data_IF_006651718924
#
_entry.id   IF_006651718924
#
_cell.length_a   1.000
_cell.length_b   1.000
_cell.length_c   1.000
_cell.angle_alpha   90.00
_cell.angle_beta   90.00
_cell.angle_gamma   90.00
#
_symmetry.space_group_name_H-M   'P 1'
#
loop_
_entity.id
_entity.type
_entity.pdbx_description
1 polymer ?
#
# COMPACT_ATOMS: atom_id res chain seq x y z
N UNK A 1 -40.20 66.84 -8.44
CA UNK A 1 -38.90 67.13 -7.84
C UNK A 1 -38.79 65.07 -7.16
N UNK A 2 -39.32 64.06 -7.15
CA UNK A 2 -39.37 62.93 -6.22
C UNK A 2 -38.58 62.02 -6.91
N UNK A 3 -38.55 61.87 -8.49
CA UNK A 3 -38.37 60.22 -9.17
C UNK A 3 -37.06 60.24 -9.24
N UNK A 4 -35.64 61.31 -9.50
CA UNK A 4 -34.75 61.20 -9.73
C UNK A 4 -33.97 60.27 -8.53
N UNK A 5 -34.70 60.27 -7.19
CA UNK A 5 -33.90 60.21 -5.84
C UNK A 5 -33.79 58.53 -5.63
N UNK A 6 -34.68 57.93 -6.04
CA UNK A 6 -35.34 56.64 -6.17
C UNK A 6 -34.30 55.75 -7.43
N UNK A 7 -34.57 56.06 -8.72
CA UNK A 7 -33.09 55.60 -10.03
C UNK A 7 -31.86 55.47 -9.41
N UNK A 8 -31.24 56.61 -8.24
CA UNK A 8 -29.71 56.00 -8.00
C UNK A 8 -29.59 55.35 -6.92
N UNK A 9 -30.57 54.92 -5.26
CA UNK A 9 -30.77 54.46 -4.43
C UNK A 9 -30.76 52.65 -5.49
N UNK A 10 -31.46 52.11 -6.21
CA UNK A 10 -32.27 50.67 -7.11
C UNK A 10 -30.39 50.56 -7.95
N UNK A 11 -29.96 51.47 -8.19
CA UNK A 11 -28.35 51.41 -9.00
C UNK A 11 -27.42 51.19 -7.85
N UNK A 12 -27.10 51.48 -6.85
CA UNK A 12 -26.64 51.11 -5.60
C UNK A 12 -26.91 49.66 -5.47
N UNK A 13 -27.85 49.33 -5.35
CA UNK A 13 -28.54 48.21 -4.48
C UNK A 13 -28.23 47.39 -5.49
N UNK A 14 -28.08 46.98 -6.88
CA UNK A 14 -27.97 45.86 -7.90
C UNK A 14 -26.91 46.04 -8.02
N UNK A 15 -25.50 47.65 -7.98
CA UNK A 15 -23.96 47.24 -8.25
C UNK A 15 -23.70 46.59 -6.31
N UNK A 16 -24.48 46.55 -5.55
CA UNK A 16 -23.30 45.86 -4.22
C UNK A 16 -23.91 44.53 -4.52
N UNK A 17 -25.28 44.12 -5.03
CA UNK A 17 -25.52 43.02 -5.18
C UNK A 17 -24.65 41.77 -6.20
N UNK A 18 -24.56 42.82 -7.35
CA UNK A 18 -23.46 41.93 -8.29
C UNK A 18 -22.00 42.17 -7.65
N UNK A 19 -21.42 42.99 -7.16
CA UNK A 19 -20.06 42.95 -6.15
C UNK A 19 -20.05 41.44 -5.26
N UNK A 20 -21.22 41.69 -4.21
CA UNK A 20 -21.06 40.44 -3.54
C UNK A 20 -21.26 38.95 -4.27
N UNK A 21 -22.09 38.63 -4.97
CA UNK A 21 -21.95 37.49 -5.69
C UNK A 21 -20.56 37.83 -6.93
N UNK A 22 -19.73 38.45 -7.34
CA UNK A 22 -18.51 38.51 -7.77
C UNK A 22 -17.54 37.99 -7.04
N UNK A 23 -17.46 38.32 -5.49
CA UNK A 23 -16.94 38.11 -3.98
C UNK A 23 -17.06 36.57 -3.97
N UNK A 24 -18.03 36.16 -4.22
CA UNK A 24 -18.41 34.46 -3.43
C UNK A 24 -18.18 33.67 -4.83
N UNK A 25 -18.26 34.17 -5.62
CA UNK A 25 -17.31 33.08 -6.94
C UNK A 25 -16.13 33.04 -7.10
N UNK A 26 -15.05 34.06 -6.48
CA UNK A 26 -13.64 33.96 -6.59
C UNK A 26 -12.66 33.53 -5.39
N UNK A 27 -13.94 33.27 -4.23
CA UNK A 27 -13.90 32.64 -3.08
C UNK A 27 -13.91 31.22 -3.67
N UNK A 28 -15.26 30.80 -3.85
CA UNK A 28 -15.45 29.61 -4.07
C UNK A 28 -14.34 28.88 -5.14
N UNK A 29 -13.82 29.67 -5.81
CA UNK A 29 -12.94 28.77 -7.02
C UNK A 29 -11.80 29.03 -6.42
N UNK A 30 -11.08 29.72 -5.78
CA UNK A 30 -10.04 29.04 -4.96
C UNK A 30 -9.89 28.26 -4.24
N UNK A 31 -11.20 27.75 -3.20
CA UNK A 31 -11.10 26.89 -2.72
C UNK A 31 -10.79 25.17 -3.58
N UNK A 32 -11.40 25.11 -5.08
CA UNK A 32 -11.19 24.41 -5.80
C UNK A 32 -9.72 23.76 -6.37
N UNK A 33 -8.73 25.20 -6.33
CA UNK A 33 -7.46 24.96 -6.42
C UNK A 33 -6.76 24.52 -5.85
N UNK A 34 -7.06 23.63 -4.41
CA UNK A 34 -6.20 23.02 -3.85
C UNK A 34 -6.19 21.46 -3.72
N UNK A 35 -6.83 20.91 -4.91
CA UNK A 35 -6.82 19.79 -5.28
C UNK A 35 -5.23 19.28 -5.07
N UNK A 36 -4.53 19.06 -3.80
CA UNK A 36 -3.21 18.47 -4.07
C UNK A 36 -3.30 17.25 -4.28
N UNK A 37 -2.17 17.27 -5.66
CA UNK A 37 -2.11 15.63 -6.37
C UNK A 37 -1.35 15.41 -4.62
N UNK A 38 -2.19 14.24 -4.85
CA UNK A 38 -2.48 13.38 -3.42
C UNK A 38 -1.40 12.26 -3.92
N UNK A 39 0.05 12.22 -3.62
CA UNK A 39 1.15 11.73 -4.93
C UNK A 39 1.09 10.33 -3.94
N UNK A 40 0.38 9.10 -4.72
CA UNK A 40 0.25 7.82 -4.32
C UNK A 40 1.96 7.31 -3.27
N UNK A 41 1.30 6.42 -2.05
CA UNK A 41 2.69 5.69 -1.83
C UNK A 41 3.35 4.69 -2.69
N UNK A 42 4.54 4.36 -2.86
CA UNK A 42 5.05 3.25 -3.38
C UNK A 42 5.71 2.21 -1.92
N UNK A 43 5.60 1.46 -1.77
CA UNK A 43 6.65 0.48 -1.28
C UNK A 43 7.20 -0.54 -2.56
N UNK A 44 8.75 -0.50 -1.97
CA UNK A 44 9.62 -1.71 -2.34
C UNK A 44 9.72 -2.61 -1.66
N UNK A 45 9.61 -3.84 -1.72
CA UNK A 45 10.08 -4.86 -0.88
C UNK A 45 11.49 -5.90 -1.76
N UNK A 46 12.29 -5.63 -1.08
CA UNK A 46 13.47 -6.54 -1.70
C UNK A 46 13.29 -8.06 -0.48
N UNK A 47 13.25 -9.19 -1.57
CA UNK A 47 13.65 -10.56 -0.91
C UNK A 47 14.87 -11.22 -0.84
N UNK A 48 15.45 -11.11 0.06
CA UNK A 48 16.54 -11.74 0.38
C UNK A 48 16.85 -12.74 1.39
N UNK A 49 17.69 -13.66 0.85
CA UNK A 49 18.19 -14.73 1.59
C UNK A 49 17.25 -16.61 0.80
N UNK A 50 17.22 -16.28 -0.67
CA UNK A 50 16.62 -16.84 -1.21
C UNK A 50 17.77 -18.12 -1.30
N UNK A 51 16.87 -19.48 -0.98
CA UNK A 51 17.84 -20.91 -2.02
C UNK A 51 17.47 -21.16 -3.37
N UNK A 52 18.77 -20.04 -4.11
CA UNK A 52 18.63 -19.73 -5.58
C UNK A 52 18.27 -21.63 -6.37
N UNK A 53 19.12 -22.72 -5.76
CA UNK A 53 19.59 -23.85 -6.40
C UNK A 53 18.26 -24.42 -6.27
N UNK A 54 17.27 -24.14 -5.61
CA UNK A 54 15.56 -24.69 -5.67
C UNK A 54 14.65 -23.88 -7.03
N UNK A 55 15.16 -22.99 -7.44
CA UNK A 55 14.26 -22.00 -8.23
C UNK A 55 12.87 -21.49 -8.13
N UNK A 56 11.90 -21.92 -8.98
CA UNK A 56 10.26 -21.19 -8.29
C UNK A 56 10.49 -20.11 -8.50
N UNK A 57 9.11 -19.68 -7.70
CA UNK A 57 8.60 -18.35 -7.77
C UNK A 57 8.72 -17.95 -6.28
N UNK A 58 8.67 -16.81 -5.92
CA UNK A 58 8.44 -15.59 -4.59
C UNK A 58 7.27 -14.90 -5.18
N UNK A 59 6.54 -15.35 -3.99
CA UNK A 59 4.95 -14.69 -3.89
C UNK A 59 5.31 -13.83 -2.43
N UNK A 60 4.95 -12.37 -3.35
CA UNK A 60 5.23 -11.22 -2.16
C UNK A 60 3.42 -10.68 -1.52
N UNK A 61 2.98 -10.90 -0.78
CA UNK A 61 1.38 -10.58 -0.70
C UNK A 61 1.32 -9.28 0.43
N UNK A 62 1.10 -8.28 0.22
CA UNK A 62 0.71 -7.19 1.07
C UNK A 62 -1.04 -7.59 1.83
N UNK A 63 -1.09 -7.38 2.83
CA UNK A 63 -2.17 -7.37 3.39
C UNK A 63 -2.19 -5.78 4.50
N UNK A 64 -3.54 -5.56 4.02
CA UNK A 64 -3.99 -3.94 4.85
C UNK A 64 -5.16 -4.48 6.27
N UNK A 65 -5.25 -5.91 6.45
CA UNK A 65 -6.06 -6.46 8.14
C UNK A 65 -5.57 -7.52 8.72
N UNK A 66 -5.90 -7.97 9.52
CA UNK A 66 -5.67 -9.46 9.99
C UNK A 66 -6.23 -10.48 9.69
N UNK A 67 -7.28 -10.23 9.02
CA UNK A 67 -8.23 -10.92 8.12
C UNK A 67 -7.18 -12.25 6.96
N UNK A 68 -6.93 -13.09 7.31
CA UNK A 68 -6.62 -14.12 6.22
C UNK A 68 -4.80 -13.86 6.29
N UNK A 69 -4.15 -12.86 7.11
CA UNK A 69 -2.69 -12.83 6.86
C UNK A 69 -2.70 -14.45 7.90
N UNK A 70 -1.39 -14.46 7.23
CA UNK A 70 -0.46 -14.07 6.38
C UNK A 70 -0.41 -15.35 5.63
N UNK A 71 -1.37 -16.21 5.41
CA UNK A 71 -1.31 -17.45 4.80
C UNK A 71 -2.59 -17.12 3.68
N UNK A 72 -3.96 -16.96 3.66
CA UNK A 72 -5.14 -16.72 2.80
C UNK A 72 -4.62 -15.62 2.03
N UNK A 73 -4.07 -15.88 0.56
CA UNK A 73 -4.02 -14.84 -0.08
C UNK A 73 -5.06 -14.21 -0.74
N UNK A 74 -6.64 -15.33 -0.98
CA UNK A 74 -7.93 -13.96 -1.18
C UNK A 74 -8.19 -13.08 -0.50
N UNK A 75 -7.58 -12.38 0.77
CA UNK A 75 -7.84 -11.63 1.68
C UNK A 75 -6.61 -10.83 1.64
N UNK A 76 -5.44 -10.88 0.94
CA UNK A 76 -4.04 -10.42 0.39
C UNK A 76 -5.03 -8.58 -0.34
N UNK A 77 -4.51 -8.12 0.10
CA UNK A 77 -5.06 -6.34 -0.66
C UNK A 77 -4.28 -6.56 -2.08
N UNK A 78 -2.93 -6.80 -2.09
CA UNK A 78 -2.28 -6.79 -3.84
C UNK A 78 -1.29 -8.37 -3.39
N UNK A 79 -0.88 -9.42 -4.37
CA UNK A 79 -0.36 -10.30 -4.56
C UNK A 79 0.73 -10.24 -5.62
N UNK A 80 1.91 -10.36 -5.95
CA UNK A 80 3.27 -10.42 -6.85
C UNK A 80 3.83 -11.47 -6.75
N UNK A 81 3.55 -12.27 -7.66
CA UNK A 81 4.99 -13.23 -7.83
C UNK A 81 5.99 -12.87 -9.23
N UNK A 82 7.36 -13.73 -8.95
CA UNK A 82 8.19 -13.25 -9.37
C UNK A 82 9.11 -14.33 -9.54
N UNK A 83 9.61 -14.89 -10.56
CA UNK A 83 10.40 -16.21 -11.04
C UNK A 83 11.52 -16.12 -10.66
N UNK A 84 12.30 -16.90 -9.75
CA UNK A 84 13.98 -17.24 -9.52
C UNK A 84 14.91 -17.45 -10.02
N UNK A 85 15.33 -16.30 -10.66
CA UNK A 85 16.33 -16.38 -11.70
C UNK A 85 17.82 -16.15 -11.20
N UNK A 86 18.58 -17.48 -11.69
CA UNK A 86 19.61 -17.57 -11.41
C UNK A 86 20.77 -16.86 -11.38
N UNK A 87 21.81 -16.86 -10.03
CA UNK A 87 22.85 -15.72 -10.04
C UNK A 87 22.13 -14.49 -9.34
N UNK A 88 21.06 -14.45 -9.55
CA UNK A 88 20.60 -13.28 -8.08
C UNK A 88 19.55 -13.84 -6.88
N UNK A 89 20.62 -12.90 -5.66
CA UNK A 89 20.43 -13.37 -4.77
C UNK A 89 18.88 -12.77 -4.03
N UNK A 90 18.88 -11.72 -4.66
CA UNK A 90 17.58 -11.16 -3.86
C UNK A 90 16.40 -10.91 -5.59
N UNK A 91 15.24 -10.60 -4.85
CA UNK A 91 14.30 -10.59 -5.74
C UNK A 91 13.72 -8.73 -5.20
N UNK A 92 13.14 -8.05 -6.43
CA UNK A 92 12.66 -6.88 -5.78
C UNK A 92 11.13 -6.80 -6.15
N UNK A 93 10.39 -6.81 -5.68
CA UNK A 93 8.55 -6.29 -5.93
C UNK A 93 8.35 -4.97 -5.67
N UNK A 94 7.85 -3.79 -6.47
CA UNK A 94 7.45 -2.84 -5.93
C UNK A 94 5.41 -2.51 -6.33
N UNK A 95 5.11 -2.32 -5.06
CA UNK A 95 3.52 -1.78 -5.36
C UNK A 95 3.70 -0.53 -5.37
N UNK A 96 2.79 0.11 -6.33
CA UNK A 96 2.49 1.47 -6.78
C UNK A 96 1.19 2.08 -6.49
N UNK A 97 0.08 1.50 -6.51
CA UNK A 97 -1.45 1.39 -6.19
C UNK A 97 -1.63 1.58 -5.03
N UNK A 98 -0.45 0.88 -3.98
CA UNK A 98 -1.60 1.10 -2.49
C UNK A 98 -2.02 2.26 -1.75
N UNK A 99 -3.36 2.79 -1.06
CA UNK A 99 -3.01 4.14 -0.54
C UNK A 99 -2.45 4.16 0.64
N UNK A 100 -1.91 5.54 1.40
CA UNK A 100 -1.46 5.52 2.70
C UNK A 100 -2.76 4.44 3.74
N UNK A 101 -1.70 4.07 4.61
CA UNK A 101 -2.30 2.97 5.34
C UNK A 101 -1.66 2.32 6.11
N UNK A 102 -2.22 1.15 7.23
CA UNK A 102 -0.90 0.01 7.88
C UNK A 102 -1.16 -0.97 7.26
N UNK A 103 -0.36 -1.46 6.80
CA UNK A 103 0.35 -3.18 5.91
C UNK A 103 1.32 -4.10 6.60
N UNK A 104 1.26 -5.47 6.13
CA UNK A 104 2.13 -6.30 6.47
C UNK A 104 2.24 -6.73 5.44
N UNK A 105 3.55 -7.62 5.43
CA UNK A 105 3.83 -8.33 4.18
C UNK A 105 4.35 -10.05 4.80
N UNK A 106 3.41 -10.37 4.06
CA UNK A 106 4.17 -11.62 4.26
C UNK A 106 4.85 -12.59 2.74
N UNK A 107 5.94 -13.15 2.50
CA UNK A 107 6.58 -13.82 1.47
C UNK A 107 6.40 -15.02 1.38
N UNK A 108 6.04 -15.71 0.28
CA UNK A 108 6.38 -17.58 0.06
C UNK A 108 7.85 -17.58 -1.02
N UNK A 109 8.76 -18.20 -0.71
CA UNK A 109 9.62 -19.00 -1.87
C UNK A 109 8.49 -19.92 -1.90
N UNK A 110 8.12 -20.21 -3.31
CA UNK A 110 7.40 -21.86 -4.06
C UNK A 110 8.03 -22.26 -4.54
N UNK A 111 9.09 -23.40 -4.37
CA UNK A 111 9.64 -24.23 -5.07
C UNK A 111 9.51 -24.97 -5.32
N UNK A 112 7.86 -24.97 -5.78
CA UNK A 112 7.49 -26.39 -7.13
C UNK A 112 6.49 -25.74 -7.87
N UNK A 113 5.98 -24.24 -7.56
CA UNK A 113 5.26 -23.25 -8.86
C UNK A 113 3.42 -24.12 -8.12
N UNK A 114 3.09 -24.30 -7.47
CA UNK A 114 1.92 -24.33 -6.91
C UNK A 114 1.33 -23.24 -6.28
N UNK A 115 1.74 -22.14 -5.72
CA UNK A 115 1.27 -20.89 -5.20
C UNK A 115 0.72 -21.01 -3.68
N UNK A 116 1.19 -22.17 -3.06
CA UNK A 116 0.65 -22.98 -1.95
C UNK A 116 1.61 -23.12 -0.75
N UNK A 117 1.69 -22.61 0.18
CA UNK A 117 2.58 -22.72 1.42
C UNK A 117 2.37 -24.08 1.68
N UNK A 118 3.26 -25.80 1.73
CA UNK A 118 3.36 -26.52 1.88
C UNK A 118 3.60 -26.49 3.35
N UNK A 119 3.36 -27.62 4.23
CA UNK A 119 3.49 -27.81 5.43
C UNK A 119 3.91 -29.06 5.98
N UNK A 120 5.01 -29.57 7.29
CA UNK A 120 4.99 -30.94 7.47
C UNK A 120 3.71 -31.57 8.07
N UNK A 121 4.12 -32.83 8.79
CA UNK A 121 2.98 -33.23 9.34
C UNK A 121 3.39 -32.69 10.79
N UNK A 122 3.89 -31.94 11.22
CA UNK A 122 3.99 -30.87 12.20
C UNK A 122 3.46 -29.99 12.36
N UNK A 123 2.97 -29.37 11.10
CA UNK A 123 2.53 -27.74 10.67
C UNK A 123 3.70 -27.08 10.43
N UNK A 124 4.98 -27.35 10.37
CA UNK A 124 5.94 -26.27 10.17
C UNK A 124 5.70 -26.13 8.31
N UNK A 125 6.34 -24.83 7.86
CA UNK A 125 6.85 -24.67 6.40
C UNK A 125 7.72 -25.59 6.02
N UNK A 126 7.55 -26.36 4.85
CA UNK A 126 8.48 -26.91 3.81
C UNK A 126 9.33 -26.11 2.80
N UNK A 127 8.90 -24.96 2.78
CA UNK A 127 9.18 -23.78 1.83
C UNK A 127 9.97 -22.25 2.92
N UNK A 128 10.39 -21.69 1.77
CA UNK A 128 11.04 -20.29 2.60
C UNK A 128 10.15 -19.33 2.84
N UNK A 129 10.21 -18.51 4.08
CA UNK A 129 8.53 -17.73 4.31
C UNK A 129 9.66 -16.55 5.33
N UNK A 130 9.14 -15.48 4.88
CA UNK A 130 9.29 -14.66 5.50
C UNK A 130 8.83 -13.16 5.60
N UNK A 131 8.56 -12.41 6.58
CA UNK A 131 7.65 -11.48 7.33
C UNK A 131 8.69 -10.07 7.57
N UNK A 132 7.35 -8.84 6.63
CA UNK A 132 7.97 -7.94 7.17
C UNK A 132 8.19 -7.46 8.71
N UNK A 133 8.89 -6.58 9.20
CA UNK A 133 9.78 -6.06 10.30
C UNK A 133 10.71 -7.38 11.01
N UNK A 134 11.69 -8.13 9.76
CA UNK A 134 12.33 -9.67 9.85
C UNK A 134 11.61 -10.56 11.42
N UNK A 135 10.15 -10.82 11.44
CA UNK A 135 9.25 -11.73 11.97
C UNK A 135 9.82 -12.76 11.70
N UNK A 136 10.12 -13.96 12.33
CA UNK A 136 10.70 -15.65 12.66
C UNK A 136 9.41 -16.02 12.59
N UNK A 137 9.01 -17.59 12.16
CA UNK A 137 8.38 -18.56 12.29
C UNK A 137 9.04 -19.10 13.38
N UNK A 138 8.28 -18.89 14.48
CA UNK A 138 8.60 -20.19 15.84
C UNK A 138 7.52 -21.07 16.07
N UNK A 139 6.62 -20.96 17.01
CA UNK A 139 5.65 -22.06 17.14
C UNK A 139 4.85 -22.45 15.81
N UNK A 140 4.47 -21.26 15.66
CA UNK A 140 3.50 -20.21 14.28
C UNK A 140 3.36 -19.45 13.65
N UNK A 141 3.03 -18.80 12.33
CA UNK A 141 3.34 -17.69 11.67
C UNK A 141 2.80 -16.85 12.52
N UNK A 142 3.80 -15.20 12.49
CA UNK A 142 4.30 -14.13 13.16
C UNK A 142 2.39 -13.63 12.89
N UNK A 143 1.77 -12.94 13.90
CA UNK A 143 0.72 -12.28 14.15
C UNK A 143 0.69 -10.94 13.07
N UNK A 144 -0.11 -10.35 12.31
CA UNK A 144 -0.53 -8.79 11.79
C UNK A 144 0.28 -7.83 12.19
N UNK A 145 -0.47 -7.34 14.06
CA UNK A 145 0.04 -6.77 14.41
C UNK A 145 1.85 -6.34 15.08
N UNK A 146 2.56 -7.68 14.54
CA UNK A 146 4.10 -7.45 14.88
C UNK A 146 4.95 -7.39 13.43
N UNK A 147 4.11 -7.70 12.45
CA UNK A 147 4.61 -7.36 10.94
C UNK A 147 4.38 -5.82 10.78
N UNK A 148 3.07 -5.50 11.08
CA UNK A 148 2.78 -4.09 10.13
C UNK A 148 4.08 -2.57 10.40
N UNK A 149 3.48 -2.10 9.38
CA UNK A 149 3.89 -1.08 9.50
C UNK A 149 3.31 -0.05 8.74
N UNK A 150 3.68 1.21 8.98
CA UNK A 150 2.82 2.45 8.44
C UNK A 150 3.69 3.05 6.98
N UNK A 151 2.48 3.25 5.97
CA UNK A 151 2.71 3.51 4.22
C UNK A 151 2.17 5.02 4.07
N UNK A 152 2.66 6.31 4.44
CA UNK A 152 2.03 7.47 4.24
C UNK A 152 2.00 7.94 2.50
N UNK A 153 1.46 9.18 2.93
CA UNK A 153 1.03 9.68 1.96
C UNK A 153 1.93 10.23 0.90
N UNK A 154 2.53 9.83 -0.66
CA UNK A 154 4.20 10.22 -0.96
C UNK A 154 5.12 9.40 -0.50
N UNK A 155 5.13 8.60 0.02
CA UNK A 155 6.11 7.93 0.95
C UNK A 155 6.81 6.88 -0.45
N UNK A 156 8.29 6.83 -0.52
CA UNK A 156 8.73 5.75 -1.27
C UNK A 156 9.34 5.09 0.42
N UNK A 157 8.81 3.87 0.60
CA UNK A 157 9.19 2.82 1.59
C UNK A 157 9.72 1.94 0.52
N UNK A 158 11.34 1.69 1.35
CA UNK A 158 11.72 0.27 0.76
C UNK A 158 11.92 -0.55 2.06
N UNK A 159 11.71 -1.73 2.08
CA UNK A 159 11.74 -2.93 3.24
C UNK A 159 12.36 -4.21 2.84
N UNK A 160 13.08 -4.82 3.71
CA UNK A 160 13.73 -5.92 4.02
C UNK A 160 12.80 -7.02 3.91
N UNK A 161 13.13 -8.17 3.52
CA UNK A 161 11.80 -9.25 3.99
C UNK A 161 13.52 -10.22 3.95
N UNK A 162 13.74 -11.12 4.85
CA UNK A 162 14.49 -12.13 5.00
C UNK A 162 13.75 -13.35 5.47
N UNK A 163 13.67 -14.35 3.44
CA UNK A 163 13.24 -15.91 3.92
C UNK A 163 13.85 -16.62 5.14
N UNK A 164 13.47 -17.18 5.51
CA UNK A 164 13.75 -18.26 6.68
C UNK A 164 13.38 -19.62 6.52
N UNK A 165 14.32 -20.78 5.94
CA UNK A 165 14.10 -21.67 6.00
C UNK A 165 14.24 -22.77 6.67
N UNK A 166 13.13 -23.63 6.97
CA UNK A 166 13.61 -24.64 8.08
C UNK A 166 14.49 -25.74 7.67
N UNK A 167 15.31 -26.47 8.57
CA UNK A 167 16.26 -27.56 7.99
C UNK A 167 15.64 -28.41 8.00
N UNK A 168 15.33 -29.46 7.97
CA UNK A 168 14.59 -30.68 8.86
C UNK A 168 15.82 -31.54 9.74
#
# INVERSE_FOLDING_TARGET
>A
MMKRANSNRERKDAMFRITFIAACWVVIFSAVAQAQDEKIPVLEVRVEGIRIAKKGEVGVAVFNSRLGYPTHLEHAYETEWTGVEEGKEAVETVFDSLPAGEYAVSVLHDENGNRSLERSKLGFPKEGVGFSNDQKVKLSAPKFDKCKFHLSLGENKKIIVRLNYRED
#
